data_IF_189735929630
#
_entry.id   IF_189735929630
#
_cell.length_a   1.000
_cell.length_b   1.000
_cell.length_c   1.000
_cell.angle_alpha   90.00
_cell.angle_beta   90.00
_cell.angle_gamma   90.00
#
_symmetry.space_group_name_H-M   'P 1'
#
loop_
_entity.id
_entity.type
_entity.pdbx_description
1 polymer ?
#
# COMPACT_ATOMS: atom_id res chain seq x y z
N UNK A 1 -7.19 -0.29 -17.92
CA UNK A 1 -5.87 0.00 -16.97
C UNK A 1 -6.54 0.97 -15.50
N UNK A 2 -6.33 0.72 -14.38
CA UNK A 2 -6.61 1.55 -13.30
C UNK A 2 -5.86 2.84 -13.50
N UNK A 3 -6.53 4.31 -13.06
CA UNK A 3 -5.48 5.15 -12.76
C UNK A 3 -4.47 4.82 -11.90
N UNK A 4 -3.50 5.73 -12.09
CA UNK A 4 -2.39 5.20 -11.44
C UNK A 4 -2.19 5.23 -9.86
N UNK A 5 -2.95 6.84 -9.43
CA UNK A 5 -3.32 7.22 -8.05
C UNK A 5 -4.70 7.18 -8.13
N UNK A 6 -5.66 6.88 -7.01
CA UNK A 6 -6.94 6.85 -6.61
C UNK A 6 -7.19 6.75 -5.38
N UNK A 7 -7.87 7.62 -4.88
CA UNK A 7 -8.88 7.62 -3.36
C UNK A 7 -9.89 6.78 -3.03
N UNK A 8 -9.53 5.86 -2.13
CA UNK A 8 -10.45 4.78 -2.19
C UNK A 8 -10.92 4.71 -0.37
N UNK A 9 -12.41 5.07 -0.51
CA UNK A 9 -13.10 4.63 0.51
C UNK A 9 -13.34 2.88 0.78
N UNK A 10 -12.93 2.32 2.16
CA UNK A 10 -13.30 0.95 2.83
C UNK A 10 -14.62 1.14 3.59
N UNK A 11 -14.79 0.24 4.08
CA UNK A 11 -15.78 -0.04 4.94
C UNK A 11 -15.94 -1.63 5.00
N UNK A 12 -17.16 -2.06 5.85
CA UNK A 12 -17.11 -3.46 6.56
C UNK A 12 -16.84 -4.55 5.30
N UNK A 13 -17.82 -4.12 4.09
CA UNK A 13 -17.67 -5.27 2.64
C UNK A 13 -16.10 -5.78 2.86
N UNK A 14 -16.13 -6.99 3.46
CA UNK A 14 -14.96 -7.72 3.01
C UNK A 14 -14.96 -8.32 2.01
N UNK A 15 -14.06 -7.80 1.10
CA UNK A 15 -13.71 -7.97 -0.49
C UNK A 15 -12.39 -8.64 -0.47
N UNK A 16 -11.91 -10.26 -1.14
CA UNK A 16 -11.24 -11.04 -1.63
C UNK A 16 -11.14 -11.26 -2.77
N UNK A 17 -9.58 -9.99 -3.17
CA UNK A 17 -9.55 -10.03 -4.89
C UNK A 17 -8.09 -10.11 -5.14
N UNK A 18 -7.87 -10.38 -6.63
CA UNK A 18 -6.67 -10.23 -7.28
C UNK A 18 -6.59 -9.66 -8.13
N UNK A 19 -4.86 -9.05 -8.39
CA UNK A 19 -4.75 -8.14 -8.77
C UNK A 19 -3.88 -8.57 -9.96
N UNK A 20 -3.51 -7.99 -11.27
CA UNK A 20 -2.74 -8.24 -12.49
C UNK A 20 -1.13 -7.48 -11.91
N UNK A 21 -1.69 -6.58 -11.13
CA UNK A 21 -0.20 -5.19 -11.39
C UNK A 21 -0.04 -5.22 -9.89
N UNK A 22 0.29 -4.39 -9.59
CA UNK A 22 1.19 -4.52 -8.32
C UNK A 22 0.70 -3.31 -7.27
N UNK A 23 -0.06 -2.96 -6.35
CA UNK A 23 -0.38 -2.31 -5.76
C UNK A 23 -0.12 -1.42 -4.48
N UNK A 24 -0.06 -0.26 -4.29
CA UNK A 24 0.57 0.13 -2.29
C UNK A 24 -0.91 0.81 -1.97
N UNK A 25 -1.14 0.73 -0.82
CA UNK A 25 -2.12 1.25 0.05
C UNK A 25 -2.06 2.27 0.61
N UNK A 26 -1.78 3.39 1.26
CA UNK A 26 -1.40 4.39 1.92
C UNK A 26 -2.83 4.82 3.07
N UNK A 27 -2.77 4.58 4.25
CA UNK A 27 -3.22 4.60 5.38
C UNK A 27 -3.64 6.42 5.04
N UNK A 28 -4.76 7.24 5.03
CA UNK A 28 -5.11 8.37 5.42
C UNK A 28 -5.67 8.45 6.44
N UNK A 29 -6.72 8.00 6.93
CA UNK A 29 -7.88 8.20 7.70
C UNK A 29 -8.29 6.85 8.14
N UNK A 30 -8.66 6.58 9.50
CA UNK A 30 -9.41 5.08 10.31
C UNK A 30 -8.10 4.11 9.78
N UNK A 31 -8.85 2.89 9.93
CA UNK A 31 -8.05 1.50 10.30
C UNK A 31 -8.63 0.66 8.96
N UNK A 32 -7.73 0.24 8.31
CA UNK A 32 -7.87 -1.10 7.10
C UNK A 32 -7.59 -1.97 7.86
N UNK A 33 -8.52 -2.69 8.16
CA UNK A 33 -7.45 -4.09 8.23
C UNK A 33 -7.30 -4.55 7.29
N UNK A 34 -5.94 -5.88 6.78
CA UNK A 34 -5.44 -5.82 5.19
C UNK A 34 -4.63 -7.44 5.66
N UNK A 35 -5.17 -8.08 4.41
CA UNK A 35 -4.67 -9.17 4.86
C UNK A 35 -4.21 -9.54 3.54
N UNK A 36 -2.78 -9.33 3.23
CA UNK A 36 -2.23 -9.89 1.88
C UNK A 36 -1.40 -11.59 2.04
N UNK A 37 -1.78 -12.24 1.31
CA UNK A 37 -1.33 -13.74 1.43
C UNK A 37 -1.28 -14.41 2.44
N UNK A 38 -2.44 -14.12 3.44
CA UNK A 38 -2.47 -14.96 4.57
C UNK A 38 -1.90 -14.39 5.97
N UNK A 39 -1.06 -12.88 5.44
CA UNK A 39 -0.12 -12.20 6.48
C UNK A 39 -1.45 -10.93 6.48
N UNK A 40 -1.54 -10.92 7.98
CA UNK A 40 -2.56 -9.83 8.68
C UNK A 40 -1.84 -8.43 8.65
N UNK A 41 -1.99 -7.34 8.13
CA UNK A 41 -1.83 -5.95 9.16
C UNK A 41 -2.89 -5.20 9.13
N UNK A 42 -2.46 -4.28 9.98
CA UNK A 42 -3.30 -2.79 10.24
C UNK A 42 -2.75 -1.73 9.63
N UNK A 43 -3.68 -0.82 8.70
CA UNK A 43 -3.21 -0.07 7.75
C UNK A 43 -4.27 1.18 8.49
N UNK A 44 -3.08 2.18 9.03
CA UNK A 44 -3.67 3.70 9.46
C UNK A 44 -2.47 4.61 8.60
N UNK A 45 -2.91 6.06 9.45
CA UNK A 45 -1.73 7.18 8.63
C UNK A 45 -0.81 6.67 9.17
N UNK A 46 0.34 7.10 8.54
CA UNK A 46 1.80 7.07 8.01
C UNK A 46 2.23 5.10 7.77
N UNK A 47 1.18 4.24 7.49
CA UNK A 47 1.49 3.07 7.12
C UNK A 47 1.14 3.25 5.80
N UNK A 48 1.67 1.62 4.97
CA UNK A 48 1.75 1.28 3.66
C UNK A 48 1.59 -0.18 3.43
N UNK A 49 0.48 -0.32 2.87
CA UNK A 49 0.74 -1.60 2.32
C UNK A 49 1.04 -2.17 1.41
N UNK A 50 1.78 -3.10 0.87
CA UNK A 50 2.43 -3.77 -0.56
C UNK A 50 1.74 -5.15 -0.59
N UNK A 51 1.05 -4.99 -2.06
CA UNK A 51 -0.09 -5.94 -2.62
C UNK A 51 1.21 -6.49 -4.00
N UNK A 52 1.70 -7.24 -3.87
CA UNK A 52 2.64 -7.54 -5.00
C UNK A 52 1.21 -7.66 -6.03
N UNK A 53 1.78 -8.17 -7.33
CA UNK A 53 0.78 -8.62 -8.61
C UNK A 53 0.17 -9.96 -8.42
N UNK A 54 -0.50 -10.35 -8.64
CA UNK A 54 -1.39 -11.77 -8.61
C UNK A 54 -1.54 -12.47 -6.93
N UNK A 55 -1.21 -11.47 -5.93
CA UNK A 55 -1.54 -12.32 -4.94
C UNK A 55 -2.64 -12.00 -4.55
N UNK A 56 -3.36 -12.77 -3.74
CA UNK A 56 -4.40 -12.56 -3.03
C UNK A 56 -4.69 -12.02 -1.54
N UNK A 57 -5.45 -10.81 -1.77
CA UNK A 57 -5.95 -10.01 -0.43
C UNK A 57 -7.48 -9.59 -0.19
N UNK A 58 -7.64 -9.41 1.44
CA UNK A 58 -8.74 -8.75 1.33
C UNK A 58 -8.63 -8.24 2.89
N UNK A 59 -9.34 -7.13 2.71
CA UNK A 59 -9.74 -5.87 3.52
C UNK A 59 -10.85 -5.75 4.08
N UNK A 60 -10.91 -5.28 5.38
CA UNK A 60 -12.51 -5.20 6.03
C UNK A 60 -11.67 -3.33 6.87
N UNK A 61 -12.78 -2.48 6.97
CA UNK A 61 -12.93 -1.13 7.70
C UNK A 61 -14.31 -1.14 8.60
N UNK A 62 -14.01 -1.60 10.03
CA UNK A 62 -15.33 -1.73 10.99
C UNK A 62 -16.17 -0.21 11.18
N UNK A 63 -14.84 0.66 10.94
CA UNK A 63 -15.23 2.07 10.90
C UNK A 63 -15.42 2.68 9.76
N UNK A 64 -14.90 2.63 8.52
CA UNK A 64 -14.70 2.90 7.18
C UNK A 64 -13.12 3.71 7.45
N UNK A 65 -12.48 3.81 6.58
CA UNK A 65 -11.26 4.27 6.20
C UNK A 65 -11.05 4.92 4.69
N UNK A 66 -10.37 5.33 4.37
CA UNK A 66 -9.43 6.46 3.30
C UNK A 66 -8.08 6.29 3.42
N UNK A 67 -8.05 5.83 2.09
CA UNK A 67 -6.26 5.64 1.60
C UNK A 67 -6.54 5.86 0.09
N UNK A 68 -5.06 6.65 0.14
CA UNK A 68 -4.44 6.08 -1.56
C UNK A 68 -4.02 5.28 -1.86
N UNK A 69 -4.04 5.34 -3.28
CA UNK A 69 -4.01 3.79 -3.61
C UNK A 69 -3.04 4.20 -5.14
N UNK A 70 -2.00 4.01 -5.01
CA UNK A 70 -1.00 3.64 -6.22
C UNK A 70 -0.75 2.07 -6.77
N UNK A 71 -1.38 2.29 -8.01
CA UNK A 71 -1.88 0.79 -9.34
C UNK A 71 -0.57 1.10 -10.34
N UNK A 72 0.47 -0.02 -10.35
CA UNK A 72 1.84 0.50 -11.00
C UNK A 72 1.37 0.03 -12.11
N UNK A 73 1.35 -0.05 -13.26
CA UNK A 73 1.04 -0.18 -14.40
C UNK A 73 2.09 -1.38 -15.17
N UNK A 74 3.14 -1.60 -15.27
CA UNK A 74 3.93 -2.77 -14.98
C UNK A 74 5.56 -2.32 -14.92
N UNK A 75 6.49 -3.25 -15.10
CA UNK A 75 8.21 -3.21 -14.85
C UNK A 75 8.62 -2.26 -15.58
N UNK A 76 7.69 -1.89 -17.33
CA UNK A 76 8.47 -0.72 -18.15
C UNK A 76 8.18 0.22 -17.67
N UNK A 77 7.16 0.79 -17.13
CA UNK A 77 7.08 2.35 -16.68
C UNK A 77 7.81 2.07 -15.53
N UNK A 78 7.84 1.46 -14.83
CA UNK A 78 8.80 1.72 -13.52
C UNK A 78 9.78 1.51 -13.75
N UNK A 79 10.76 1.02 -14.80
CA UNK A 79 12.05 1.51 -15.23
C UNK A 79 11.91 2.84 -15.65
N UNK A 80 11.14 3.35 -16.84
CA UNK A 80 11.33 4.40 -17.78
C UNK A 80 11.12 5.76 -16.14
N UNK A 81 10.38 5.49 -15.48
CA UNK A 81 9.76 6.73 -14.57
C UNK A 81 10.88 6.59 -13.37
N UNK A 82 11.33 5.64 -12.44
CA UNK A 82 12.55 5.87 -11.93
C UNK A 82 14.23 5.46 -11.90
N UNK A 83 14.25 5.28 -13.12
CA UNK A 83 16.37 5.14 -13.64
C UNK A 83 16.92 4.29 -12.92
N UNK A 84 17.63 5.16 -12.00
CA UNK A 84 18.24 3.74 -11.19
C UNK A 84 17.63 3.15 -9.74
N UNK A 85 16.54 4.04 -9.60
CA UNK A 85 16.07 3.55 -8.45
C UNK A 85 15.21 2.36 -9.05
N UNK A 86 14.95 2.34 -9.88
CA UNK A 86 13.79 1.20 -10.26
C UNK A 86 14.24 -0.38 -9.71
N UNK A 87 15.51 -0.82 -9.62
CA UNK A 87 15.63 -2.45 -9.32
C UNK A 87 15.56 -2.13 -7.51
N UNK A 88 15.68 -1.42 -6.71
CA UNK A 88 15.67 -1.43 -5.34
C UNK A 88 13.59 -1.46 -5.31
N UNK A 89 13.36 -0.27 -5.65
CA UNK A 89 11.19 -0.48 -6.09
C UNK A 89 11.18 -2.01 -6.64
N UNK A 90 12.16 -2.70 -7.61
CA UNK A 90 11.03 -3.49 -8.08
C UNK A 90 11.43 -4.83 -6.94
N UNK A 91 12.26 -4.81 -6.13
CA UNK A 91 12.47 -5.56 -4.78
C UNK A 91 11.57 -5.35 -3.67
N UNK A 92 11.31 -3.93 -3.70
CA UNK A 92 10.26 -3.72 -2.37
C UNK A 92 8.81 -3.87 -3.04
N UNK A 93 8.66 -4.50 -3.65
CA UNK A 93 7.54 -4.61 -4.62
C UNK A 93 7.14 -5.71 -4.94
N UNK A 94 7.98 -6.84 -4.26
CA UNK A 94 8.06 -8.59 -4.86
C UNK A 94 7.13 -9.45 -3.72
N UNK A 95 7.08 -8.20 -2.67
CA UNK A 95 6.51 -8.95 -1.44
C UNK A 95 5.78 -8.30 -0.70
N UNK A 96 4.86 -9.08 -0.17
CA UNK A 96 3.73 -8.51 1.18
C UNK A 96 4.41 -7.79 2.12
N UNK A 97 4.07 -6.97 2.08
CA UNK A 97 5.01 -5.69 3.54
C UNK A 97 4.06 -4.82 4.48
N UNK A 98 3.89 -4.49 5.31
CA UNK A 98 3.58 -3.22 5.79
C UNK A 98 5.01 -2.16 6.38
N UNK A 99 4.62 -1.03 5.76
CA UNK A 99 5.94 -0.31 6.07
C UNK A 99 5.20 1.03 7.08
N UNK A 100 6.39 1.77 7.62
CA UNK A 100 6.37 3.06 7.69
C UNK A 100 6.86 3.60 7.07
N UNK A 101 6.27 4.77 6.74
CA UNK A 101 6.67 6.42 5.98
C UNK A 101 7.11 6.84 6.96
N UNK A 102 8.50 7.60 6.61
CA UNK A 102 9.06 8.84 7.11
C UNK A 102 8.25 9.70 7.46
N UNK A 103 7.94 11.01 8.51
CA UNK A 103 6.97 11.84 8.16
C UNK A 103 7.15 12.85 6.84
N UNK A 104 8.90 12.77 6.36
CA UNK A 104 8.22 13.25 4.55
C UNK A 104 6.99 12.68 3.96
N UNK A 105 7.88 11.69 4.00
CA UNK A 105 6.88 10.45 3.25
C UNK A 105 5.84 10.66 3.39
N UNK A 106 4.80 10.47 4.53
CA UNK A 106 3.45 10.85 4.61
C UNK A 106 2.89 12.51 4.65
N UNK A 107 3.94 13.18 4.31
CA UNK A 107 3.74 14.99 3.61
C UNK A 107 3.35 14.24 2.74
N UNK A 108 4.01 13.59 1.90
CA UNK A 108 4.24 13.35 0.08
C UNK A 108 3.16 12.92 -0.42
N UNK A 109 2.75 11.85 1.06
CA UNK A 109 1.08 10.91 0.60
C UNK A 109 0.06 11.90 0.41
N UNK A 110 0.06 12.99 1.88
CA UNK A 110 -0.73 13.95 2.17
C UNK A 110 -0.98 14.84 1.05
N UNK A 111 0.05 15.17 0.31
CA UNK A 111 0.08 16.07 -0.34
C UNK A 111 -0.38 16.24 -1.42
N UNK A 112 -0.35 14.49 -2.06
CA UNK A 112 -0.88 13.84 -3.61
C UNK A 112 -2.64 13.64 -3.21
N UNK A 113 -2.73 13.06 -1.67
CA UNK A 113 -4.02 13.07 -1.18
C UNK A 113 -5.04 14.61 -1.80
N UNK A 114 -4.20 15.56 -1.50
CA UNK A 114 -5.45 16.69 -1.75
C UNK A 114 -5.10 17.36 -3.02
N UNK A 115 -4.20 16.80 -4.25
CA UNK A 115 -4.19 17.09 -5.28
C UNK A 115 -5.24 16.57 -6.58
N UNK A 116 -4.95 16.93 -7.33
CA UNK A 116 -5.84 16.72 -8.27
C UNK A 116 -4.97 15.54 -8.99
N UNK A 117 -5.25 14.23 -8.34
CA UNK A 117 -4.72 12.67 -9.38
C UNK A 117 -5.16 12.47 -9.99
N UNK A 118 -6.22 13.21 -10.67
CA UNK A 118 -6.62 12.90 -12.11
C UNK A 118 -5.92 13.36 -12.81
N UNK A 119 -5.30 14.21 -12.86
CA UNK A 119 -4.12 15.05 -14.16
C UNK A 119 -3.13 14.09 -14.41
N UNK A 120 -2.70 13.39 -15.23
CA UNK A 120 -2.23 12.34 -15.81
C UNK A 120 -0.73 12.91 -15.49
N UNK A 121 -0.30 13.96 -15.45
CA UNK A 121 1.19 14.56 -15.12
C UNK A 121 0.89 14.31 -13.64
N UNK A 122 0.25 14.95 -12.43
CA UNK A 122 -0.03 15.19 -11.07
C UNK A 122 0.21 13.47 -10.52
N UNK A 123 -0.47 12.91 -11.26
CA UNK A 123 -0.52 11.53 -10.96
C UNK A 123 0.97 10.31 -11.43
N UNK A 124 1.23 10.42 -12.61
CA UNK A 124 2.64 9.97 -12.94
C UNK A 124 4.01 10.42 -12.28
N UNK A 125 3.79 11.47 -12.24
CA UNK A 125 4.98 12.38 -11.50
C UNK A 125 4.75 12.28 -9.96
N UNK A 126 3.87 12.08 -9.15
CA UNK A 126 3.93 12.37 -8.03
C UNK A 126 3.64 10.66 -8.06
N UNK A 127 3.41 9.30 -8.31
CA UNK A 127 3.56 8.37 -8.01
C UNK A 127 5.20 7.89 -8.56
N UNK A 128 5.75 8.25 -9.42
CA UNK A 128 7.13 8.09 -9.38
C UNK A 128 8.11 8.84 -8.61
N UNK A 129 7.75 10.37 -8.04
CA UNK A 129 8.69 10.79 -6.72
C UNK A 129 8.55 9.84 -5.78
N UNK A 130 7.10 9.23 -4.72
CA UNK A 130 7.00 8.73 -4.14
C UNK A 130 7.54 7.36 -4.15
N UNK A 131 7.46 6.24 -5.30
CA UNK A 131 8.18 5.30 -5.27
C UNK A 131 9.65 5.41 -4.94
N UNK A 132 10.77 6.66 -6.14
CA UNK A 132 11.49 6.94 -5.34
C UNK A 132 12.01 6.78 -3.82
N UNK A 133 11.13 7.78 -3.33
CA UNK A 133 11.75 8.21 -2.00
C UNK A 133 11.40 7.12 -0.92
N UNK A 134 10.18 5.72 -1.06
CA UNK A 134 10.47 4.73 -0.93
C UNK A 134 11.48 3.65 -1.25
N UNK A 135 12.12 3.67 -2.57
CA UNK A 135 13.07 2.98 -2.63
C UNK A 135 14.50 3.25 -2.28
N UNK A 136 14.42 4.40 -2.04
CA UNK A 136 15.64 5.11 -1.28
C UNK A 136 15.72 4.69 0.19
N UNK A 137 14.74 4.40 0.89
CA UNK A 137 14.64 4.09 2.02
C UNK A 137 13.20 3.97 2.94
N UNK A 138 12.35 3.07 3.42
CA UNK A 138 11.51 3.02 4.47
C UNK A 138 12.06 2.10 5.29
N UNK A 139 11.37 1.95 6.49
CA UNK A 139 11.46 1.06 7.77
C UNK A 139 9.82 0.25 7.61
N UNK A 140 10.70 -1.13 7.06
CA UNK A 140 9.29 -2.28 7.66
C UNK A 140 8.46 -1.72 8.86
N UNK A 141 7.74 -2.26 9.14
CA UNK A 141 6.79 -2.15 10.61
C UNK A 141 7.62 -3.32 11.35
N UNK A 142 8.27 -2.45 12.39
CA UNK A 142 9.01 -3.52 13.54
C UNK A 142 8.15 -4.43 13.81
N UNK A 143 8.24 -5.85 13.81
CA UNK A 143 7.91 -6.88 14.63
C UNK A 143 7.81 -6.68 15.71
N UNK A 144 7.48 -5.82 16.21
CA UNK A 144 7.54 -5.54 17.57
C UNK A 144 6.56 -6.41 18.77
N UNK A 145 5.53 -7.19 17.82
CA UNK A 145 4.96 -8.23 18.05
C UNK A 145 5.58 -9.17 16.49
N UNK A 146 6.05 -10.31 16.80
CA UNK A 146 5.44 -11.20 15.99
C UNK A 146 4.38 -11.20 16.85
N UNK A 147 3.16 -11.30 16.19
CA UNK A 147 2.00 -11.84 17.18
C UNK A 147 2.43 -13.24 17.02
N UNK A 148 2.47 -13.72 17.75
CA UNK A 148 2.95 -15.69 17.66
C UNK A 148 2.21 -15.59 16.49
N UNK A 149 2.77 -16.19 15.62
CA UNK A 149 1.08 -17.14 14.61
C UNK A 149 -0.02 -17.36 15.17
N UNK A 150 0.10 -18.04 16.35
CA UNK A 150 -0.75 -17.79 17.30
C UNK A 150 -1.79 -17.29 18.28
N UNK A 151 -1.46 -16.41 18.31
CA UNK A 151 -1.86 -15.05 18.60
C UNK A 151 -2.59 -14.46 16.90
N UNK A 152 -2.06 -14.50 16.54
CA UNK A 152 -3.08 -14.12 14.64
C UNK A 152 -3.97 -14.85 14.81
N UNK A 153 -3.25 -16.31 14.83
CA UNK A 153 -4.72 -17.12 14.47
C UNK A 153 -5.45 -17.18 15.35
N UNK A 154 -5.72 -16.86 16.56
CA UNK A 154 -6.48 -16.86 17.09
C UNK A 154 -7.36 -15.48 17.27
N UNK A 155 -6.75 -14.82 16.86
CA UNK A 155 -7.42 -13.23 16.29
C UNK A 155 -8.57 -13.38 14.97
N UNK A 156 -7.67 -14.23 13.89
CA UNK A 156 -8.29 -14.56 13.14
C UNK A 156 -9.59 -15.94 13.25
N UNK A 157 -9.72 -16.07 13.73
CA UNK A 157 -10.46 -17.77 14.44
C UNK A 157 -11.77 -17.41 15.40
N UNK A 158 -11.38 -15.98 16.17
CA UNK A 158 -12.16 -15.33 16.82
C UNK A 158 -13.24 -14.10 15.86
N UNK A 159 -12.52 -13.94 14.82
CA UNK A 159 -13.48 -12.97 14.33
C UNK A 159 -13.94 -13.02 12.78
N UNK A 160 -13.49 -14.91 12.20
CA UNK A 160 -14.30 -15.28 11.26
C UNK A 160 -15.55 -15.70 11.21
#
# INVERSE_FOLDING_TARGET
MPPILSLRHYNRDQITHSHEHTQLVFGLRGRLDFEVDGHGSRIQQQLLAVVPSDTRHACDSAEGSLCLVLDIPDGNWLRRQLGHHADSAQRLLERPAALHLSQTQSQLVGWLAASPINDPIISEQGAALLLASLAAGCEPIARQHPLPIAALQDFVDRHL
#
